data_IF_920596983958
#
_entry.id   IF_920596983958
#
_cell.length_a   1.000
_cell.length_b   1.000
_cell.length_c   1.000
_cell.angle_alpha   90.00
_cell.angle_beta   90.00
_cell.angle_gamma   90.00
#
_symmetry.space_group_name_H-M   'P 1'
#
loop_
_entity.id
_entity.type
_entity.pdbx_description
1 polymer ?
#
# COMPACT_ATOMS: atom_id res chain seq x y z
N UNK A 1 -23.88 -16.77 -33.74
CA UNK A 1 -22.28 -17.31 -33.23
C UNK A 1 -21.40 -16.41 -33.02
N UNK A 2 -21.54 -15.23 -33.16
CA UNK A 2 -20.18 -14.00 -33.20
C UNK A 2 -20.94 -13.65 -31.16
N UNK A 3 -22.13 -13.51 -31.12
CA UNK A 3 -22.28 -13.12 -29.31
C UNK A 3 -22.15 -14.28 -28.54
N UNK A 4 -22.03 -15.95 -28.50
CA UNK A 4 -21.86 -16.60 -28.01
C UNK A 4 -20.26 -16.71 -27.81
N UNK A 5 -19.36 -16.20 -28.60
CA UNK A 5 -18.23 -16.22 -28.68
C UNK A 5 -18.04 -14.85 -27.72
N UNK A 6 -18.03 -13.62 -27.59
CA UNK A 6 -18.11 -12.80 -26.82
C UNK A 6 -18.60 -13.25 -25.57
N UNK A 7 -19.85 -13.62 -24.96
CA UNK A 7 -19.79 -14.12 -23.66
C UNK A 7 -18.92 -15.08 -23.01
N UNK A 8 -18.49 -15.99 -24.29
CA UNK A 8 -17.37 -17.12 -23.70
C UNK A 8 -16.23 -16.39 -23.12
N UNK A 9 -15.81 -15.53 -23.75
CA UNK A 9 -14.44 -14.62 -24.23
C UNK A 9 -14.20 -14.00 -22.69
N UNK A 10 -15.55 -13.19 -22.31
CA UNK A 10 -15.90 -12.18 -21.04
C UNK A 10 -15.68 -13.43 -20.25
N UNK A 11 -16.32 -14.67 -20.12
CA UNK A 11 -16.11 -15.85 -18.98
C UNK A 11 -15.11 -16.21 -18.42
N UNK A 12 -14.34 -16.54 -19.73
CA UNK A 12 -12.98 -17.02 -19.31
C UNK A 12 -12.28 -15.64 -19.32
N UNK A 13 -12.33 -14.55 -19.24
CA UNK A 13 -11.51 -13.50 -18.72
C UNK A 13 -11.62 -13.27 -17.41
N UNK A 14 -13.08 -13.34 -17.05
CA UNK A 14 -13.65 -13.29 -15.51
C UNK A 14 -12.96 -14.85 -14.35
N UNK A 15 -12.72 -15.42 -15.32
CA UNK A 15 -12.83 -16.75 -14.42
C UNK A 15 -10.76 -16.83 -14.27
N UNK A 16 -9.86 -16.31 -15.23
CA UNK A 16 -8.68 -15.68 -15.27
C UNK A 16 -7.87 -14.70 -13.93
N UNK A 17 -9.48 -13.71 -14.22
CA UNK A 17 -8.86 -12.90 -12.93
C UNK A 17 -8.93 -13.11 -11.57
N UNK A 18 -10.69 -14.38 -11.47
CA UNK A 18 -10.36 -14.85 -10.37
C UNK A 18 -9.50 -15.34 -10.03
N UNK A 19 -9.37 -16.04 -10.77
CA UNK A 19 -7.81 -17.18 -10.76
C UNK A 19 -6.44 -16.38 -9.88
N UNK A 20 -6.19 -15.56 -10.63
CA UNK A 20 -5.37 -14.08 -10.02
C UNK A 20 -5.28 -14.00 -8.25
N UNK A 21 -7.12 -13.46 -8.55
CA UNK A 21 -6.81 -12.92 -7.31
C UNK A 21 -7.19 -14.02 -6.13
N UNK A 22 -7.28 -15.05 -6.33
CA UNK A 22 -7.37 -15.71 -5.26
C UNK A 22 -5.91 -16.98 -4.96
N UNK A 23 -4.94 -16.68 -5.96
CA UNK A 23 -3.28 -16.70 -5.63
C UNK A 23 -3.08 -15.91 -5.04
N UNK A 24 -3.51 -13.83 -5.45
CA UNK A 24 -3.17 -13.22 -4.42
C UNK A 24 -3.58 -12.94 -3.23
N UNK A 25 -4.31 -13.40 -2.47
CA UNK A 25 -5.20 -13.65 -1.43
C UNK A 25 -4.00 -14.46 -0.55
N UNK A 26 -4.11 -15.81 -0.99
CA UNK A 26 -3.25 -16.80 -0.49
C UNK A 26 -2.13 -16.52 -0.42
N UNK A 27 -1.06 -15.15 -1.66
CA UNK A 27 -0.01 -14.82 -1.22
C UNK A 27 -0.09 -14.02 -0.31
N UNK A 28 -0.96 -12.97 0.24
CA UNK A 28 -1.03 -11.94 1.11
C UNK A 28 -0.53 -12.75 2.34
N UNK A 29 -1.63 -13.84 2.58
CA UNK A 29 -2.03 -14.51 3.80
C UNK A 29 -0.70 -14.77 3.98
N UNK A 30 -0.03 -15.87 3.12
CA UNK A 30 0.97 -16.48 3.74
C UNK A 30 2.22 -15.80 3.89
N UNK A 31 2.59 -14.63 3.06
CA UNK A 31 3.75 -13.81 2.96
C UNK A 31 3.75 -12.33 3.96
N UNK A 32 2.45 -11.97 4.52
CA UNK A 32 1.68 -11.16 5.72
C UNK A 32 3.21 -10.01 5.91
N UNK A 33 3.90 -11.00 6.35
CA UNK A 33 4.86 -9.94 7.03
C UNK A 33 6.09 -9.01 6.13
N UNK A 34 5.70 -9.19 4.92
CA UNK A 34 6.59 -8.54 3.66
C UNK A 34 5.71 -7.27 3.33
N UNK A 35 4.40 -7.50 4.01
CA UNK A 35 3.63 -6.00 3.78
C UNK A 35 3.50 -5.01 4.98
N UNK A 36 4.97 -5.00 5.83
CA UNK A 36 5.21 -4.34 6.95
C UNK A 36 4.44 -4.93 8.16
N UNK A 37 2.91 -3.61 8.46
CA UNK A 37 2.35 -4.10 9.59
C UNK A 37 1.43 -4.59 9.02
N UNK A 38 0.82 -5.48 10.12
CA UNK A 38 -0.56 -6.46 10.20
C UNK A 38 -1.18 -5.83 9.58
N UNK A 39 -1.52 -4.69 10.12
CA UNK A 39 -3.31 -3.93 9.59
C UNK A 39 -2.84 -3.71 8.25
N UNK A 40 -1.99 -3.44 7.58
CA UNK A 40 -1.51 -2.90 6.17
C UNK A 40 -1.84 -4.04 5.21
N UNK A 41 -1.19 -5.36 5.91
CA UNK A 41 -1.85 -7.03 5.10
C UNK A 41 -3.02 -6.87 4.98
N UNK A 42 -3.77 -6.90 6.56
CA UNK A 42 -5.05 -6.62 6.12
C UNK A 42 -6.20 -5.59 5.26
N UNK A 43 -5.92 -4.72 4.75
CA UNK A 43 -6.54 -3.91 4.01
C UNK A 43 -5.80 -4.23 3.10
N UNK A 44 -4.69 -4.75 2.76
CA UNK A 44 -4.50 -5.29 0.72
C UNK A 44 -5.62 -6.60 0.84
N UNK A 45 -5.27 -7.45 1.70
CA UNK A 45 -6.01 -8.75 1.57
C UNK A 45 -7.82 -8.06 1.20
N UNK A 46 -8.42 -7.10 2.46
CA UNK A 46 -9.76 -6.58 2.32
C UNK A 46 -10.22 -5.96 1.01
N UNK A 47 -9.32 -5.02 0.63
CA UNK A 47 -9.16 -4.52 -0.60
C UNK A 47 -9.24 -5.48 -1.88
N UNK A 48 -8.53 -6.65 -2.05
CA UNK A 48 -8.42 -7.11 -3.14
C UNK A 48 -10.12 -8.41 -3.02
N UNK A 49 -10.24 -8.77 -1.70
CA UNK A 49 -11.20 -9.59 -1.66
C UNK A 49 -12.67 -9.00 -2.09
N UNK A 50 -12.55 -7.58 -1.16
CA UNK A 50 -14.03 -6.59 -1.96
C UNK A 50 -13.66 -6.61 -3.87
N UNK A 51 -12.74 -6.09 -4.10
CA UNK A 51 -12.80 -5.53 -5.21
C UNK A 51 -12.78 -6.50 -6.54
N UNK A 52 -11.61 -7.69 -5.75
CA UNK A 52 -12.11 -8.36 -7.37
C UNK A 52 -13.27 -10.20 -6.75
N UNK A 53 -13.12 -10.33 -5.70
CA UNK A 53 -14.69 -11.29 -5.33
C UNK A 53 -15.65 -10.90 -4.88
N UNK A 54 -15.80 -9.90 -4.38
CA UNK A 54 -17.33 -9.43 -4.49
C UNK A 54 -17.94 -8.55 -5.35
N UNK A 55 -17.06 -6.97 -5.63
CA UNK A 55 -17.79 -6.66 -6.63
C UNK A 55 -17.53 -7.19 -8.02
N UNK A 56 -16.38 -7.30 -8.52
CA UNK A 56 -16.24 -7.61 -9.75
C UNK A 56 -17.32 -8.62 -10.16
N UNK A 57 -17.40 -10.11 -9.45
CA UNK A 57 -18.61 -10.94 -9.13
C UNK A 57 -20.25 -10.45 -9.30
N UNK A 58 -20.62 -9.85 -8.72
CA UNK A 58 -21.81 -9.14 -8.65
C UNK A 58 -21.85 -8.06 -9.61
N UNK A 59 -21.10 -7.61 -9.87
CA UNK A 59 -20.93 -6.44 -11.05
C UNK A 59 -21.15 -7.38 -12.46
N UNK A 60 -20.26 -8.47 -12.63
CA UNK A 60 -19.84 -9.28 -14.11
C UNK A 60 -21.73 -10.19 -14.11
N UNK A 61 -21.89 -10.95 -12.74
CA UNK A 61 -23.25 -11.82 -13.03
C UNK A 61 -24.48 -10.26 -13.59
N UNK A 62 -24.92 -9.50 -13.27
CA UNK A 62 -25.50 -8.48 -13.05
C UNK A 62 -25.45 -7.87 -14.12
N UNK A 63 -24.69 -7.99 -15.10
CA UNK A 63 -24.22 -8.02 -16.73
C UNK A 63 -24.99 -8.62 -17.73
N UNK A 64 -24.16 -10.08 -17.56
CA UNK A 64 -24.10 -10.60 -18.13
C UNK A 64 -24.95 -11.76 -18.10
N UNK A 65 -25.83 -11.85 -17.38
CA UNK A 65 -26.83 -13.15 -16.91
C UNK A 65 -28.19 -13.06 -16.53
N UNK A 66 -29.26 -12.86 -17.24
CA UNK A 66 -29.95 -12.16 -16.72
C UNK A 66 -31.12 -13.43 -15.85
N UNK A 67 -31.67 -12.84 -14.56
CA UNK A 67 -32.24 -13.64 -13.77
C UNK A 67 -34.18 -13.13 -14.09
N UNK A 68 -33.98 -12.00 -13.32
CA UNK A 68 -35.19 -11.05 -13.21
C UNK A 68 -34.82 -9.83 -13.15
N UNK A 69 -35.78 -8.96 -13.39
CA UNK A 69 -35.41 -7.58 -13.32
C UNK A 69 -35.38 -6.85 -12.03
N UNK A 70 -35.90 -7.41 -10.95
CA UNK A 70 -35.77 -7.02 -9.17
C UNK A 70 -34.49 -7.85 -8.77
N UNK A 71 -33.97 -8.74 -9.43
CA UNK A 71 -32.55 -9.74 -8.86
C UNK A 71 -30.84 -8.59 -9.55
N UNK A 72 -31.50 -8.56 -10.63
CA UNK A 72 -29.89 -7.94 -11.59
C UNK A 72 -30.32 -6.72 -10.84
N UNK A 73 -31.25 -5.64 -10.67
CA UNK A 73 -31.54 -4.64 -10.12
C UNK A 73 -30.87 -4.78 -8.72
N UNK A 74 -31.50 -5.64 -7.40
CA UNK A 74 -30.64 -5.71 -6.50
C UNK A 74 -28.89 -5.74 -6.81
N UNK A 75 -28.46 -7.37 -7.61
CA UNK A 75 -27.24 -7.41 -7.65
C UNK A 75 -26.49 -6.18 -7.79
N UNK A 76 -26.71 -4.95 -9.10
CA UNK A 76 -26.14 -4.04 -9.69
C UNK A 76 -26.04 -2.99 -8.62
N UNK A 77 -27.13 -2.58 -7.71
CA UNK A 77 -26.81 -2.29 -6.44
C UNK A 77 -26.08 -2.39 -5.45
N UNK A 78 -25.95 -4.03 -4.90
CA UNK A 78 -25.05 -4.16 -4.38
C UNK A 78 -23.77 -4.31 -4.56
N UNK A 79 -23.50 -4.71 -6.27
CA UNK A 79 -22.24 -4.06 -7.07
C UNK A 79 -21.67 -2.69 -6.65
N UNK A 80 -22.34 -1.89 -6.69
CA UNK A 80 -22.12 -0.41 -6.44
C UNK A 80 -21.80 0.02 -5.09
N UNK A 81 -22.76 -0.48 -4.22
CA UNK A 81 -22.17 -0.75 -2.81
C UNK A 81 -20.83 -1.41 -2.79
N UNK A 82 -20.78 -2.34 -3.12
CA UNK A 82 -19.03 -2.75 -2.58
C UNK A 82 -17.94 -2.40 -2.98
N UNK A 83 -18.76 -1.82 -4.58
CA UNK A 83 -17.27 -0.87 -5.53
C UNK A 83 -16.86 0.54 -4.25
N UNK A 84 -17.80 0.86 -4.15
CA UNK A 84 -17.74 2.06 -3.15
C UNK A 84 -16.93 1.98 -1.56
N UNK A 85 -17.20 0.71 -1.23
CA UNK A 85 -16.62 -0.09 -0.36
C UNK A 85 -15.21 -0.29 -0.12
N UNK A 86 -14.95 -0.67 -1.75
CA UNK A 86 -13.53 -1.15 -2.22
C UNK A 86 -12.64 0.26 -2.53
N UNK A 87 -13.30 1.45 -2.73
CA UNK A 87 -12.67 2.74 -2.90
C UNK A 87 -12.41 3.22 -1.76
N UNK A 88 -12.84 3.15 -0.86
CA UNK A 88 -12.88 3.35 0.51
C UNK A 88 -11.96 2.78 1.01
N UNK A 89 -11.49 1.35 0.71
CA UNK A 89 -10.24 0.77 1.30
C UNK A 89 -9.22 1.29 0.85
N UNK A 90 -9.40 1.16 -0.64
CA UNK A 90 -8.40 1.70 -1.19
C UNK A 90 -7.38 3.12 -1.09
N UNK A 91 -8.64 3.59 -0.44
CA UNK A 91 -8.19 5.63 0.10
C UNK A 91 -7.24 5.07 1.23
N UNK A 92 -7.74 4.12 2.32
CA UNK A 92 -6.96 4.22 3.41
C UNK A 92 -5.24 3.38 3.02
N UNK A 93 -5.69 2.69 2.13
CA UNK A 93 -3.77 2.28 1.76
C UNK A 93 -2.96 3.27 1.64
N UNK A 94 -3.47 4.27 0.45
CA UNK A 94 -2.95 4.86 -0.14
C UNK A 94 -2.25 6.39 1.47
N UNK A 95 -3.74 6.49 1.94
CA UNK A 95 -3.05 7.23 3.44
C UNK A 95 -2.18 6.77 4.22
N UNK A 96 -2.15 5.43 4.59
CA UNK A 96 -1.07 4.75 5.27
C UNK A 96 0.15 4.37 4.87
N UNK A 97 0.42 4.84 3.35
CA UNK A 97 1.32 5.34 2.71
C UNK A 97 1.93 6.34 3.09
N UNK A 98 1.07 7.34 2.93
CA UNK A 98 1.29 9.00 2.92
C UNK A 98 2.18 9.25 4.60
N UNK A 99 1.34 8.68 5.88
CA UNK A 99 1.96 8.80 7.07
C UNK A 99 1.23 8.05 7.65
N UNK A 100 2.05 6.96 8.20
CA UNK A 100 1.36 5.92 9.42
C UNK A 100 0.39 6.53 10.54
N UNK A 101 -1.03 6.35 10.94
CA UNK A 101 -1.44 6.26 12.03
C UNK A 101 -2.61 7.49 11.70
N UNK A 102 -2.44 8.17 10.64
CA UNK A 102 -3.54 9.67 10.29
C UNK A 102 -4.26 9.54 9.53
N UNK A 103 -5.57 9.32 10.01
CA UNK A 103 -6.65 9.42 9.11
C UNK A 103 -7.05 10.89 8.37
N UNK A 104 -6.60 11.49 7.73
CA UNK A 104 -7.05 12.79 7.55
C UNK A 104 -9.09 12.28 7.59
N UNK A 105 -9.60 13.14 8.68
CA UNK A 105 -10.92 13.02 8.71
C UNK A 105 -11.78 13.66 8.07
N UNK A 106 -11.60 14.71 7.48
CA UNK A 106 -12.18 15.93 6.49
C UNK A 106 -12.50 14.91 5.09
N UNK A 107 -11.67 14.11 4.52
CA UNK A 107 -12.09 13.83 3.17
C UNK A 107 -12.95 12.28 3.47
N UNK A 108 -12.39 11.66 4.32
CA UNK A 108 -13.40 10.09 4.93
C UNK A 108 -14.56 11.00 5.23
N UNK A 109 -15.12 11.86 5.77
CA UNK A 109 -16.52 12.43 6.51
C UNK A 109 -16.95 12.93 5.38
N UNK A 110 -16.50 13.67 4.44
CA UNK A 110 -17.30 13.98 2.92
C UNK A 110 -17.54 12.21 1.83
N UNK A 111 -16.74 11.46 1.84
CA UNK A 111 -16.73 10.45 1.50
C UNK A 111 -18.27 9.41 1.98
N UNK A 112 -18.35 9.25 3.28
CA UNK A 112 -19.17 8.60 4.00
C UNK A 112 -20.17 9.79 4.02
N UNK A 113 -20.51 11.17 3.93
CA UNK A 113 -21.97 11.52 3.13
C UNK A 113 -22.20 11.23 2.25
N UNK A 114 -21.18 11.45 0.95
CA UNK A 114 -22.03 11.34 0.12
C UNK A 114 -22.22 9.59 -0.35
N UNK A 115 -21.76 8.28 0.54
CA UNK A 115 -21.93 6.89 0.69
C UNK A 115 -23.67 7.18 1.08
N UNK A 116 -23.29 7.89 2.33
CA UNK A 116 -25.10 7.98 2.83
C UNK A 116 -25.96 8.18 1.62
N UNK A 117 -26.02 9.41 1.00
CA UNK A 117 -26.65 9.76 0.28
C UNK A 117 -26.84 8.85 -1.08
N UNK A 118 -25.76 8.29 -1.57
CA UNK A 118 -26.19 7.01 -2.59
C UNK A 118 -26.95 5.83 -2.05
N UNK A 119 -26.84 5.41 -0.73
CA UNK A 119 -28.05 4.52 0.07
C UNK A 119 -28.96 4.86 -0.10
N UNK A 120 -28.98 6.37 0.27
CA UNK A 120 -30.55 6.82 0.50
C UNK A 120 -31.56 7.18 -1.01
N UNK A 121 -30.89 7.90 -1.85
CA UNK A 121 -30.98 7.32 -3.28
C UNK A 121 -31.29 6.06 -3.70
N UNK A 122 -30.62 4.74 -3.58
CA UNK A 122 -31.20 3.39 -3.83
C UNK A 122 -32.56 3.31 -3.39
N UNK A 123 -32.96 3.63 -2.40
CA UNK A 123 -34.64 3.69 -2.09
C UNK A 123 -35.52 4.40 -2.72
N UNK A 124 -35.22 5.50 -3.38
CA UNK A 124 -35.85 5.98 -3.93
C UNK A 124 -36.62 5.26 -5.37
N UNK A 125 -37.82 5.15 -5.99
CA UNK A 125 -38.30 4.71 -6.88
C UNK A 125 -37.59 4.84 -8.02
N UNK A 126 -37.45 3.83 -8.99
CA UNK A 126 -36.64 4.31 -10.08
C UNK A 126 -35.00 4.88 -10.32
N UNK A 127 -34.46 4.74 -9.24
CA UNK A 127 -33.26 5.04 -9.05
C UNK A 127 -32.29 4.61 -9.76
N UNK A 128 -32.72 2.96 -10.49
CA UNK A 128 -32.00 2.71 -11.19
C UNK A 128 -32.74 1.97 -12.06
N UNK A 129 -33.15 2.15 -13.58
CA UNK A 129 -34.14 0.88 -13.90
C UNK A 129 -33.27 0.37 -14.74
N UNK A 130 -33.94 -1.18 -15.51
CA UNK A 130 -33.40 -1.99 -16.39
C UNK A 130 -34.46 -1.55 -17.66
N UNK A 131 -33.36 -1.67 -18.71
CA UNK A 131 -33.83 -1.41 -20.30
C UNK A 131 -33.30 -2.52 -20.90
N UNK A 132 -34.71 -3.59 -21.22
CA UNK A 132 -34.02 -4.83 -22.48
C UNK A 132 -34.69 -4.22 -23.76
N UNK A 133 -34.14 -4.10 -24.58
CA UNK A 133 -34.04 -4.17 -25.88
C UNK A 133 -34.87 -5.87 -26.42
N UNK A 134 -35.76 -6.21 -26.22
CA UNK A 134 -36.15 -7.57 -26.19
C UNK A 134 -36.49 -7.84 -27.84
N UNK A 135 -35.48 -8.76 -28.78
CA UNK A 135 -36.03 -9.47 -29.80
C UNK A 135 -35.74 -11.05 -29.14
N UNK A 136 -36.63 -11.52 -29.90
CA UNK A 136 -37.58 -13.06 -29.93
C UNK A 136 -36.30 -14.01 -29.63
N UNK A 137 -35.50 -14.53 -29.12
CA UNK A 137 -34.31 -15.47 -28.34
C UNK A 137 -34.63 -16.08 -27.19
N UNK A 138 -34.19 -17.70 -26.78
CA UNK A 138 -34.43 -18.61 -26.07
C UNK A 138 -33.80 -17.76 -24.89
N UNK A 139 -34.79 -18.33 -23.58
CA UNK A 139 -34.94 -17.62 -22.48
C UNK A 139 -33.38 -17.43 -21.27
N UNK A 140 -32.29 -18.45 -22.52
CA UNK A 140 -31.31 -18.57 -20.87
C UNK A 140 -30.24 -18.21 -21.95
N UNK A 141 -29.92 -17.61 -23.03
CA UNK A 141 -28.74 -16.84 -23.18
C UNK A 141 -29.35 -15.57 -23.88
N UNK A 142 -29.37 -14.20 -23.18
CA UNK A 142 -29.28 -13.32 -24.00
C UNK A 142 -28.30 -12.32 -24.42
N UNK A 143 -27.98 -11.62 -25.44
CA UNK A 143 -27.55 -10.52 -26.13
C UNK A 143 -26.55 -9.68 -25.10
N UNK A 144 -25.26 -10.08 -24.75
CA UNK A 144 -24.68 -9.01 -23.73
C UNK A 144 -25.11 -7.77 -23.85
N UNK A 145 -25.34 -7.28 -25.19
CA UNK A 145 -25.84 -5.59 -25.54
C UNK A 145 -26.57 -5.42 -25.21
N UNK A 146 -27.89 -6.79 -24.42
CA UNK A 146 -29.61 -5.95 -24.28
C UNK A 146 -29.66 -5.60 -23.19
N UNK A 147 -28.70 -6.35 -21.70
CA UNK A 147 -28.85 -5.78 -20.36
C UNK A 147 -28.47 -4.34 -20.08
N UNK A 148 -29.31 -3.38 -20.36
CA UNK A 148 -28.50 -2.25 -19.96
C UNK A 148 -29.50 -1.40 -18.75
N UNK A 149 -28.73 -0.59 -17.81
CA UNK A 149 -29.20 -0.09 -16.92
C UNK A 149 -28.84 1.78 -16.78
N UNK A 150 -30.72 2.24 -17.07
CA UNK A 150 -30.58 3.55 -16.99
C UNK A 150 -30.92 4.11 -15.34
N UNK A 151 -30.27 5.07 -15.12
CA UNK A 151 -29.98 5.66 -13.65
C UNK A 151 -30.96 7.30 -13.88
N UNK A 152 -31.82 7.16 -12.78
CA UNK A 152 -32.03 8.16 -12.38
C UNK A 152 -31.04 9.90 -12.46
N UNK A 153 -31.45 10.67 -12.63
CA UNK A 153 -30.60 11.97 -12.82
C UNK A 153 -29.77 12.20 -11.33
N UNK A 154 -30.69 12.00 -10.51
CA UNK A 154 -30.26 12.28 -8.96
C UNK A 154 -29.13 11.17 -8.48
N UNK A 155 -29.03 10.10 -8.89
CA UNK A 155 -28.31 9.03 -8.40
C UNK A 155 -27.17 8.98 -9.53
N UNK A 156 -27.21 8.94 -10.54
CA UNK A 156 -26.02 9.67 -11.45
C UNK A 156 -24.92 10.34 -11.10
N UNK A 157 -25.77 11.53 -10.52
CA UNK A 157 -24.90 12.72 -10.27
C UNK A 157 -24.58 12.64 -9.14
N UNK A 158 -24.68 11.80 -7.83
CA UNK A 158 -24.02 11.37 -6.88
C UNK A 158 -22.86 10.39 -7.14
N UNK A 159 -23.39 9.37 -8.14
CA UNK A 159 -22.40 8.60 -8.08
C UNK A 159 -21.24 9.03 -8.97
N UNK A 160 -21.68 10.04 -10.57
CA UNK A 160 -20.24 10.66 -10.90
C UNK A 160 -19.26 11.78 -9.76
N UNK A 161 -19.96 12.61 -8.97
CA UNK A 161 -19.34 13.04 -7.89
C UNK A 161 -18.63 12.30 -6.91
N UNK A 162 -19.28 11.59 -6.48
CA UNK A 162 -18.42 10.66 -5.78
C UNK A 162 -17.01 9.67 -6.30
N UNK A 163 -16.96 9.58 -7.25
CA UNK A 163 -16.15 8.79 -8.22
C UNK A 163 -15.17 9.70 -8.71
N UNK A 164 -15.72 11.28 -9.27
CA UNK A 164 -14.66 12.12 -9.71
C UNK A 164 -13.74 12.71 -8.48
N UNK A 165 -14.47 12.70 -7.06
CA UNK A 165 -13.80 12.99 -6.33
C UNK A 165 -12.86 12.09 -5.46
N UNK A 166 -13.14 10.83 -5.61
CA UNK A 166 -11.77 9.85 -5.12
C UNK A 166 -10.55 9.76 -6.38
N UNK A 167 -11.32 10.25 -7.42
CA UNK A 167 -10.09 10.76 -8.55
C UNK A 167 -9.15 11.32 -8.40
N UNK A 168 -9.67 12.72 -7.43
CA UNK A 168 -8.92 13.87 -7.53
C UNK A 168 -8.05 13.48 -6.12
N UNK A 169 -8.61 12.96 -5.32
CA UNK A 169 -8.27 12.59 -4.12
C UNK A 169 -6.93 11.53 -4.25
N UNK A 170 -6.79 10.59 -4.64
CA UNK A 170 -5.83 9.75 -5.03
C UNK A 170 -4.79 10.47 -6.12
N UNK A 171 -5.28 11.48 -6.98
CA UNK A 171 -4.10 12.13 -7.69
C UNK A 171 -3.44 13.40 -6.89
N UNK A 172 -4.19 13.71 -5.82
CA UNK A 172 -3.61 14.57 -4.66
C UNK A 172 -2.96 13.70 -3.54
N UNK A 173 -2.69 12.94 -3.07
CA UNK A 173 -2.58 11.86 -2.04
C UNK A 173 -1.01 11.45 -3.21
N UNK A 174 -1.34 10.82 -4.09
CA UNK A 174 0.07 10.39 -4.86
C UNK A 174 0.77 11.36 -5.20
N UNK A 175 0.56 12.37 -5.37
CA UNK A 175 1.48 13.26 -5.44
C UNK A 175 2.40 14.22 -4.03
N UNK A 176 1.21 14.46 -3.34
CA UNK A 176 1.99 14.72 -1.78
C UNK A 176 3.03 12.86 -1.56
N UNK A 177 3.03 12.07 -1.70
CA UNK A 177 3.41 10.81 -1.25
C UNK A 177 4.72 10.78 -2.28
N UNK A 178 4.79 11.70 -3.80
CA UNK A 178 5.75 11.53 -4.39
C UNK A 178 6.89 12.80 -4.45
N UNK A 179 5.99 13.70 -3.88
CA UNK A 179 6.80 15.22 -3.55
C UNK A 179 7.78 14.63 -1.89
N UNK A 180 6.78 13.63 -0.94
CA UNK A 180 7.76 13.43 0.55
C UNK A 180 8.64 12.33 0.26
N UNK A 181 8.73 11.87 -0.86
CA UNK A 181 9.12 10.36 -0.65
C UNK A 181 10.60 10.42 -1.50
N UNK A 182 11.46 9.70 -0.87
CA UNK A 182 13.11 9.33 -0.84
C UNK A 182 13.35 8.87 -2.57
N UNK A 183 12.75 7.77 -2.59
CA UNK A 183 13.32 7.10 -3.88
C UNK A 183 11.81 6.99 -4.74
N UNK A 184 12.40 7.79 -5.73
CA UNK A 184 11.35 8.51 -6.63
C UNK A 184 11.31 7.24 -7.73
N UNK A 185 11.71 6.34 -7.76
CA UNK A 185 11.91 5.37 -9.03
C UNK A 185 10.87 4.26 -8.16
N UNK A 186 11.06 3.69 -7.15
CA UNK A 186 9.72 2.83 -6.83
C UNK A 186 8.52 3.88 -6.82
N UNK A 187 8.21 5.10 -6.52
CA UNK A 187 7.13 5.78 -6.81
C UNK A 187 6.41 5.60 -7.92
N UNK A 188 7.26 5.46 -8.84
CA UNK A 188 6.88 5.85 -10.46
C UNK A 188 5.45 4.66 -10.43
N UNK A 189 5.73 3.71 -9.79
CA UNK A 189 4.86 2.48 -9.61
C UNK A 189 3.71 2.83 -9.63
N UNK A 190 3.51 3.31 -8.28
CA UNK A 190 2.40 3.98 -7.72
C UNK A 190 2.00 5.22 -8.36
N UNK A 191 2.26 6.11 -9.00
CA UNK A 191 2.11 6.96 -9.88
C UNK A 191 1.35 6.44 -11.15
N UNK A 192 1.95 5.27 -11.70
CA UNK A 192 1.48 4.57 -12.82
C UNK A 192 -0.09 3.78 -12.37
N UNK A 193 -0.10 3.16 -11.21
CA UNK A 193 -1.02 2.54 -10.92
C UNK A 193 -2.48 3.55 -10.93
N UNK A 194 -1.76 4.90 -9.84
CA UNK A 194 -2.80 5.91 -9.89
C UNK A 194 -3.47 5.98 -11.50
N UNK A 195 -2.65 5.72 -12.32
CA UNK A 195 -3.23 6.63 -13.68
C UNK A 195 -4.18 5.56 -14.36
N UNK A 196 -3.72 4.10 -14.07
CA UNK A 196 -4.24 2.71 -14.93
C UNK A 196 -5.91 2.55 -13.75
N UNK A 197 -5.82 3.11 -12.44
CA UNK A 197 -7.14 3.24 -11.59
C UNK A 197 -7.94 4.05 -12.32
N UNK A 198 -7.34 5.11 -13.23
CA UNK A 198 -8.35 6.33 -13.54
C UNK A 198 -9.38 5.77 -14.97
N UNK A 199 -8.90 4.93 -15.86
CA UNK A 199 -9.54 4.13 -16.61
C UNK A 199 -10.75 3.81 -16.44
N UNK A 200 -10.94 2.92 -15.69
CA UNK A 200 -12.42 2.25 -14.90
C UNK A 200 -13.16 3.26 -14.44
N UNK A 201 -12.76 4.11 -13.66
CA UNK A 201 -13.34 5.15 -13.21
C UNK A 201 -14.12 6.13 -13.92
N UNK A 202 -13.37 6.12 -15.38
CA UNK A 202 -13.69 7.25 -16.00
C UNK A 202 -15.09 6.87 -16.77
N UNK A 203 -14.63 5.17 -17.78
CA UNK A 203 -15.21 4.64 -18.27
C UNK A 203 -16.90 4.33 -17.51
N UNK A 204 -16.49 4.26 -16.06
CA UNK A 204 -18.18 4.15 -15.32
C UNK A 204 -18.82 5.35 -15.27
N UNK A 205 -18.50 6.59 -15.19
CA UNK A 205 -18.65 7.83 -15.47
C UNK A 205 -19.37 8.20 -17.05
N UNK A 206 -18.72 7.58 -17.96
CA UNK A 206 -19.44 7.54 -18.92
C UNK A 206 -20.56 7.03 -19.40
N UNK A 207 -20.47 5.42 -18.97
CA UNK A 207 -21.23 4.76 -18.83
C UNK A 207 -22.59 5.17 -18.32
N UNK A 208 -22.64 6.57 -16.87
CA UNK A 208 -23.56 6.64 -16.01
C UNK A 208 -24.28 7.57 -17.33
N UNK A 209 -23.31 9.00 -17.84
CA UNK A 209 -23.74 10.02 -18.38
C UNK A 209 -24.40 8.99 -19.75
N UNK A 210 -23.88 8.63 -20.41
CA UNK A 210 -23.79 8.19 -22.13
C UNK A 210 -25.46 6.86 -22.30
N UNK A 211 -25.47 6.37 -20.82
CA UNK A 211 -26.06 4.87 -20.88
C UNK A 211 -25.78 3.66 -21.93
N UNK A 212 -24.82 4.69 -22.76
CA UNK A 212 -24.08 3.55 -23.37
C UNK A 212 -23.18 1.80 -23.02
N UNK A 213 -23.69 0.95 -23.83
CA UNK A 213 -23.28 -0.17 -23.59
C UNK A 213 -21.46 0.01 -23.74
N UNK A 214 -21.34 -0.05 -24.76
CA UNK A 214 -19.50 0.35 -25.23
C UNK A 214 -18.99 0.74 -23.64
N UNK A 215 -19.11 1.57 -23.40
CA UNK A 215 -18.45 2.33 -22.11
C UNK A 215 -18.33 1.48 -20.75
N UNK A 216 -19.61 0.40 -21.07
CA UNK A 216 -19.87 -0.61 -19.55
C UNK A 216 -18.65 -2.01 -19.99
N UNK A 217 -18.54 -2.00 -21.26
CA UNK A 217 -18.37 -3.48 -21.64
C UNK A 217 -16.38 -2.93 -21.30
N UNK A 218 -15.76 -1.34 -21.68
CA UNK A 218 -15.03 -0.88 -21.84
C UNK A 218 -14.35 -0.62 -20.03
N UNK A 219 -15.33 -0.57 -18.73
CA UNK A 219 -15.19 -0.28 -18.00
C UNK A 219 -15.09 -1.86 -17.39
N UNK A 220 -15.40 -3.10 -18.01
CA UNK A 220 -14.94 -4.25 -17.48
C UNK A 220 -13.73 -4.52 -17.71
N UNK A 221 -13.02 -4.44 -18.97
CA UNK A 221 -11.87 -4.63 -19.55
C UNK A 221 -11.04 -3.79 -19.55
N UNK A 222 -10.87 -2.17 -18.41
CA UNK A 222 -10.09 -1.76 -18.10
C UNK A 222 -9.88 -2.04 -16.43
N UNK A 223 -11.32 -2.28 -15.75
CA UNK A 223 -11.29 -3.20 -14.35
C UNK A 223 -10.12 -4.23 -14.45
N UNK A 224 -10.34 -4.96 -15.20
CA UNK A 224 -9.65 -6.20 -15.22
C UNK A 224 -8.19 -6.17 -15.73
N UNK A 225 -7.43 -4.66 -16.25
CA UNK A 225 -6.32 -4.37 -16.12
C UNK A 225 -6.13 -3.89 -15.25
N UNK A 226 -6.65 -3.10 -14.26
CA UNK A 226 -6.36 -2.71 -13.12
C UNK A 226 -6.22 -3.70 -12.13
N UNK A 227 -7.28 -4.27 -11.61
CA UNK A 227 -6.76 -6.06 -10.91
C UNK A 227 -5.43 -6.12 -11.01
N UNK A 228 -5.36 -6.71 -12.90
CA UNK A 228 -4.49 -7.62 -12.45
C UNK A 228 -3.01 -6.44 -12.67
N UNK A 229 -2.98 -5.23 -12.36
CA UNK A 229 -1.56 -4.31 -12.12
C UNK A 229 -1.28 -4.56 -10.70
N UNK A 230 -2.62 -4.69 -10.54
CA UNK A 230 -2.57 -4.26 -8.79
C UNK A 230 -2.06 -5.77 -8.10
N UNK A 231 -2.57 -6.32 -8.63
CA UNK A 231 -1.98 -7.93 -7.62
C UNK A 231 -0.70 -8.39 -8.24
N UNK A 232 -0.37 -7.88 -9.23
CA UNK A 232 0.81 -8.06 -10.13
C UNK A 232 2.16 -7.33 -8.87
N UNK A 233 1.81 -6.16 -8.72
CA UNK A 233 2.44 -4.99 -7.49
C UNK A 233 2.25 -5.39 -6.15
N UNK A 234 1.32 -6.23 -5.72
CA UNK A 234 1.01 -6.77 -4.06
C UNK A 234 2.33 -7.79 -4.19
N UNK A 235 2.34 -8.97 -5.18
CA UNK A 235 3.07 -9.69 -5.25
C UNK A 235 4.50 -9.76 -5.56
N UNK A 236 4.47 -9.07 -6.10
CA UNK A 236 5.70 -8.98 -6.72
C UNK A 236 6.74 -7.97 -6.23
N UNK A 237 5.92 -6.87 -5.51
CA UNK A 237 6.51 -5.71 -4.69
C UNK A 237 5.71 -5.07 -3.23
N UNK A 238 5.89 -6.09 -2.36
CA UNK A 238 4.82 -5.97 -1.27
C UNK A 238 5.60 -5.06 -0.81
N UNK A 239 7.08 -4.76 -0.15
CA UNK A 239 7.64 -3.70 0.08
C UNK A 239 6.80 -2.01 -0.30
N UNK A 240 6.40 -1.71 -1.41
CA UNK A 240 5.85 -0.47 -1.19
C UNK A 240 4.56 -0.13 -0.29
N UNK A 241 4.38 -1.10 0.03
CA UNK A 241 3.22 -1.09 1.20
C UNK A 241 4.12 -0.65 2.15
N UNK A 242 5.32 -0.64 2.89
CA UNK A 242 6.29 -0.31 3.58
C UNK A 242 6.05 1.05 3.85
N UNK A 243 6.50 1.69 4.65
CA UNK A 243 5.93 3.32 5.01
C UNK A 243 6.84 3.92 4.24
N UNK A 244 6.77 4.48 2.87
CA UNK A 244 7.69 4.64 2.02
C UNK A 244 8.22 6.09 2.45
N UNK A 245 7.75 7.03 3.29
CA UNK A 245 8.04 8.31 3.99
C UNK A 245 8.37 8.14 5.23
N UNK A 246 8.99 7.07 5.67
CA UNK A 246 10.16 6.60 7.08
C UNK A 246 11.55 7.55 6.58
N UNK A 247 12.40 8.31 7.49
CA UNK A 247 13.50 8.72 7.28
C UNK A 247 14.35 8.13 7.99
N UNK A 248 15.56 7.51 7.58
CA UNK A 248 16.60 7.07 8.41
C UNK A 248 17.49 8.18 8.31
N UNK A 249 18.11 8.86 9.07
CA UNK A 249 18.99 9.77 9.29
C UNK A 249 20.45 9.50 9.56
N UNK A 250 20.68 8.32 10.46
CA UNK A 250 22.10 7.96 10.27
C UNK A 250 21.55 6.85 11.41
N UNK A 251 22.79 6.01 10.84
CA UNK A 251 23.37 4.42 11.35
C UNK A 251 24.72 4.76 11.95
N UNK A 252 25.12 4.54 13.43
CA UNK A 252 26.08 3.94 13.94
C UNK A 252 26.34 3.40 14.47
N UNK A 253 27.80 2.71 14.34
CA UNK A 253 28.07 1.69 15.12
C UNK A 253 28.94 1.72 16.36
N UNK A 254 28.81 1.50 17.55
CA UNK A 254 29.64 1.65 18.80
C UNK A 254 30.29 0.02 19.34
N UNK A 255 31.41 0.25 20.03
CA UNK A 255 31.68 -0.79 20.71
C UNK A 255 31.17 -0.64 22.11
N UNK A 256 30.99 -1.61 22.73
CA UNK A 256 31.06 -1.60 24.60
C UNK A 256 31.78 -0.61 25.14
N UNK A 257 32.73 -0.23 24.69
CA UNK A 257 33.51 0.73 25.57
C UNK A 257 33.05 2.04 24.92
N UNK A 258 32.04 2.53 24.60
CA UNK A 258 31.69 3.85 23.73
C UNK A 258 32.70 4.41 22.78
N UNK A 259 33.23 3.63 21.62
CA UNK A 259 34.03 3.88 20.48
C UNK A 259 33.19 4.26 19.33
N UNK A 260 33.19 4.75 19.01
CA UNK A 260 32.76 5.20 17.40
C UNK A 260 33.47 4.04 16.51
N UNK A 261 32.34 2.94 15.92
CA UNK A 261 33.55 2.29 15.06
C UNK A 261 33.14 2.55 13.69
N UNK A 262 31.79 3.03 13.42
CA UNK A 262 31.32 3.61 11.75
C UNK A 262 30.31 4.61 12.08
N UNK A 263 30.24 5.33 11.52
CA UNK A 263 28.96 6.26 11.75
C UNK A 263 28.29 6.62 9.98
N UNK A 264 27.58 6.49 9.77
CA UNK A 264 26.76 6.79 8.01
C UNK A 264 26.05 7.72 8.24
N UNK A 265 25.72 8.78 7.13
CA UNK A 265 25.08 9.61 7.44
C UNK A 265 24.34 9.64 5.72
N UNK A 266 23.11 9.46 5.66
CA UNK A 266 21.83 9.27 4.67
C UNK A 266 22.18 10.59 4.48
N UNK A 267 22.31 10.95 2.91
CA UNK A 267 22.48 12.27 1.98
C UNK A 267 21.60 13.07 2.15
N UNK A 268 20.40 13.23 2.76
CA UNK A 268 19.14 13.92 2.39
C UNK A 268 18.77 14.63 3.32
N UNK A 269 19.45 14.63 4.51
CA UNK A 269 19.33 15.75 5.96
C UNK A 269 19.34 16.97 5.54
N UNK A 270 18.74 17.64 4.67
CA UNK A 270 19.04 18.90 4.24
C UNK A 270 18.33 20.02 5.88
N UNK A 271 18.23 19.01 7.25
CA UNK A 271 17.96 19.66 8.41
C UNK A 271 19.98 20.04 8.91
N UNK A 272 20.34 21.06 8.47
CA UNK A 272 21.59 21.91 9.34
C UNK A 272 21.90 22.14 10.35
N UNK A 273 19.86 22.23 11.37
CA UNK A 273 19.95 22.75 12.48
C UNK A 273 20.00 21.50 13.63
N UNK A 274 20.61 20.46 13.46
CA UNK A 274 20.44 19.68 14.32
C UNK A 274 22.17 18.44 14.33
N UNK A 275 23.03 19.00 13.93
CA UNK A 275 24.68 18.50 13.85
C UNK A 275 24.99 18.53 15.21
N UNK A 276 24.69 19.55 15.66
CA UNK A 276 24.76 19.99 17.32
C UNK A 276 23.92 19.27 18.33
N UNK A 277 23.11 18.62 18.33
CA UNK A 277 21.82 18.18 18.91
C UNK A 277 21.77 16.94 18.77
N UNK A 278 22.19 16.34 17.25
CA UNK A 278 22.79 15.11 17.12
C UNK A 278 24.30 14.67 18.11
N UNK A 279 25.13 15.30 17.90
CA UNK A 279 26.11 15.26 18.47
C UNK A 279 26.02 14.73 20.11
N UNK A 280 25.18 15.99 20.62
CA UNK A 280 24.84 15.65 21.93
C UNK A 280 24.32 14.77 22.59
N UNK A 281 23.18 13.73 21.73
CA UNK A 281 22.36 12.78 21.40
C UNK A 281 23.01 11.65 21.50
N UNK A 282 24.35 11.81 20.61
CA UNK A 282 25.48 10.78 20.51
C UNK A 282 26.21 10.29 21.42
N UNK A 283 26.55 11.85 21.92
CA UNK A 283 27.38 11.71 23.40
C UNK A 283 26.79 10.67 24.59
N UNK A 284 25.72 11.58 24.65
CA UNK A 284 24.28 10.87 25.94
C UNK A 284 24.51 9.39 25.95
N UNK A 285 24.31 8.97 24.23
CA UNK A 285 23.71 7.67 24.42
C UNK A 285 25.13 6.89 24.38
N UNK A 286 26.10 7.34 23.93
CA UNK A 286 27.81 6.52 24.22
C UNK A 286 27.75 6.84 25.89
N UNK A 287 27.79 7.17 26.56
CA UNK A 287 26.98 7.57 28.34
C UNK A 287 26.25 6.53 29.11
N UNK A 288 25.20 6.17 28.06
CA UNK A 288 24.26 5.27 28.01
C UNK A 288 24.83 4.06 27.79
N UNK A 289 25.60 3.56 26.94
CA UNK A 289 26.01 2.21 26.46
C UNK A 289 26.79 2.18 26.85
N UNK A 290 27.50 2.57 27.21
CA UNK A 290 28.52 2.90 28.77
C UNK A 290 28.65 1.98 29.65
N UNK A 291 27.23 2.04 30.27
CA UNK A 291 26.92 2.48 31.73
C UNK A 291 26.28 0.86 31.73
N UNK A 292 25.39 0.71 30.77
CA UNK A 292 24.34 -0.84 30.55
C UNK A 292 25.36 -1.85 29.84
N UNK A 293 26.46 -2.73 31.04
CA UNK A 293 26.81 -3.64 30.79
C UNK A 293 26.14 -4.99 30.67
N UNK A 294 25.01 -4.88 31.34
CA UNK A 294 23.80 -6.21 31.44
C UNK A 294 22.59 -5.97 30.63
N UNK A 295 22.77 -7.32 29.99
CA UNK A 295 21.36 -7.45 28.86
C UNK A 295 20.09 -7.40 29.85
N UNK A 296 19.47 -6.91 30.25
CA UNK A 296 18.46 -6.68 31.10
C UNK A 296 17.84 -5.14 31.79
N UNK A 297 18.84 -4.27 31.31
CA UNK A 297 18.48 -2.73 31.96
C UNK A 297 18.58 -2.39 30.14
N UNK A 298 18.87 -2.86 29.11
CA UNK A 298 19.52 -2.02 27.69
C UNK A 298 17.93 -1.19 27.09
N UNK A 299 18.38 0.10 27.08
CA UNK A 299 17.68 0.93 26.58
C UNK A 299 17.24 0.40 24.82
N UNK A 300 16.27 0.29 24.58
CA UNK A 300 16.25 -0.26 23.25
C UNK A 300 15.52 0.53 22.32
N UNK A 301 14.68 1.99 22.73
CA UNK A 301 14.08 3.17 22.12
C UNK A 301 14.41 4.15 23.02
N UNK A 302 14.91 5.45 22.41
CA UNK A 302 14.68 7.02 23.11
C UNK A 302 13.76 7.26 21.97
N UNK A 303 12.64 8.03 22.30
CA UNK A 303 11.77 8.66 21.44
C UNK A 303 11.48 9.91 21.80
N UNK A 304 12.02 10.93 21.04
CA UNK A 304 11.77 12.47 20.72
C UNK A 304 10.54 12.50 19.78
N UNK A 305 10.15 14.14 20.38
CA UNK A 305 8.48 14.78 19.57
C UNK A 305 9.28 14.69 17.75
N UNK A 306 10.32 14.53 17.04
CA UNK A 306 10.56 13.88 15.48
C UNK A 306 11.24 13.55 15.62
N UNK A 307 11.99 12.32 16.32
CA UNK A 307 12.67 11.43 15.86
C UNK A 307 12.73 10.32 16.66
N UNK A 308 12.88 8.78 16.30
CA UNK A 308 13.11 7.28 16.92
C UNK A 308 14.79 7.31 17.31
N UNK A 309 15.19 7.15 18.25
CA UNK A 309 16.71 6.50 18.07
C UNK A 309 16.25 5.12 18.86
N UNK A 310 16.78 4.12 17.48
CA UNK A 310 16.51 2.20 17.62
C UNK A 310 18.03 1.62 18.05
N UNK A 311 18.01 1.75 19.44
CA UNK A 311 19.65 0.26 19.71
C UNK A 311 19.48 -1.17 19.81
N UNK A 312 20.27 -1.47 18.67
CA UNK A 312 19.84 -3.02 18.79
C UNK A 312 21.34 -3.13 19.47
N UNK A 313 21.77 -4.40 20.28
CA UNK A 313 22.79 -4.52 21.51
C UNK A 313 23.26 -6.08 20.54
N UNK A 314 24.87 -6.62 20.22
CA UNK A 314 25.10 -7.80 19.84
C UNK A 314 25.80 -7.72 21.24
N UNK A 315 25.98 -9.24 21.08
CA UNK A 315 26.68 -9.77 22.09
C UNK A 315 28.38 -10.14 21.68
N UNK A 316 28.76 -9.30 20.72
CA UNK A 316 29.67 -9.39 20.01
C UNK A 316 30.76 -7.95 21.11
N UNK A 317 29.80 -7.51 21.61
CA UNK A 317 29.97 -6.04 22.35
C UNK A 317 30.15 -4.84 21.81
N UNK A 318 29.11 -4.73 20.40
CA UNK A 318 28.43 -3.29 19.85
C UNK A 318 27.20 -3.05 19.40
N UNK A 319 26.90 -2.00 19.60
CA UNK A 319 25.72 -1.46 19.36
C UNK A 319 25.67 -0.99 17.58
N UNK A 320 24.36 -1.36 17.56
CA UNK A 320 23.84 -0.74 16.16
C UNK A 320 23.25 0.84 16.87
N UNK A 321 22.74 1.74 16.41
CA UNK A 321 21.79 3.07 16.69
C UNK A 321 22.10 3.26 15.67
N UNK A 322 20.27 3.56 15.18
CA UNK A 322 19.87 4.13 14.11
C UNK A 322 18.92 4.84 14.29
N UNK A 323 18.96 6.09 14.14
CA UNK A 323 18.39 7.45 14.55
C UNK A 323 17.09 7.92 13.05
N UNK A 324 16.06 7.67 13.03
CA UNK A 324 14.49 8.03 12.17
C UNK A 324 13.83 8.47 12.67
N UNK A 325 12.62 9.04 11.92
CA UNK A 325 11.79 10.11 12.23
C UNK A 325 10.82 9.01 13.26
N UNK A 326 10.84 7.63 12.77
CA UNK A 326 9.71 6.78 13.41
C UNK A 326 10.22 5.35 13.54
N UNK A 327 10.14 4.47 14.45
CA UNK A 327 10.17 3.28 14.80
C UNK A 327 9.57 2.40 13.93
N UNK A 328 9.06 1.39 13.70
CA UNK A 328 8.82 0.56 12.50
C UNK A 328 9.32 -0.75 12.69
N UNK A 329 8.83 -1.66 12.71
CA UNK A 329 8.43 -3.27 12.41
C UNK A 329 10.02 -3.65 11.75
N UNK A 330 9.60 -3.02 10.57
CA UNK A 330 10.86 -3.48 9.18
C UNK A 330 12.26 -2.68 9.57
N UNK A 331 12.36 -2.05 10.27
CA UNK A 331 13.02 -1.29 10.67
C UNK A 331 14.60 -1.85 11.71
N UNK A 332 13.51 -3.09 12.82
CA UNK A 332 14.27 -3.50 13.56
C UNK A 332 14.75 -4.49 12.88
N UNK A 333 14.00 -5.51 11.64
CA UNK A 333 14.22 -6.46 11.13
C UNK A 333 15.59 -6.26 10.15
N UNK A 334 15.70 -4.86 9.70
CA UNK A 334 17.01 -4.64 8.75
C UNK A 334 18.06 -4.41 9.98
N UNK A 335 17.34 -3.82 11.25
CA UNK A 335 18.81 -3.52 12.17
C UNK A 335 19.44 -4.84 12.34
N UNK A 336 18.63 -5.98 12.81
CA UNK A 336 18.94 -7.26 12.78
C UNK A 336 19.79 -8.08 12.02
N UNK A 337 19.46 -8.01 10.65
CA UNK A 337 20.02 -8.33 9.43
C UNK A 337 21.32 -7.78 9.57
N UNK A 338 21.36 -6.58 9.15
CA UNK A 338 22.32 -5.86 9.51
C UNK A 338 23.80 -6.28 10.35
N UNK A 339 23.12 -6.30 11.76
CA UNK A 339 24.30 -6.67 12.68
C UNK A 339 24.71 -7.81 12.62
N UNK A 340 23.64 -8.97 11.76
CA UNK A 340 24.35 -10.44 11.49
C UNK A 340 25.34 -10.53 10.65
N UNK A 341 25.28 -9.34 9.68
CA UNK A 341 26.25 -9.24 8.31
C UNK A 341 27.69 -8.77 8.79
N UNK A 342 27.40 -7.58 9.55
CA UNK A 342 28.38 -6.91 9.90
C UNK A 342 29.20 -7.80 11.17
N UNK A 343 28.62 -8.45 11.95
CA UNK A 343 29.14 -9.80 12.95
C UNK A 343 30.03 -10.42 12.12
N UNK A 344 28.97 -10.88 10.63
CA UNK A 344 29.99 -12.23 10.17
C UNK A 344 31.08 -11.44 9.51
N UNK A 345 30.96 -10.41 9.00
CA UNK A 345 32.33 -9.56 8.15
C UNK A 345 33.14 -9.59 8.76
N UNK A 346 33.07 -8.74 9.95
CA UNK A 346 34.29 -8.46 10.58
C UNK A 346 34.66 -9.39 12.36
N UNK A 347 34.37 -10.35 12.35
CA UNK A 347 33.94 -11.36 13.17
C UNK A 347 35.19 -11.16 13.90
N UNK A 348 36.47 -11.09 13.55
CA UNK A 348 37.91 -11.27 14.05
C UNK A 348 38.49 -9.72 14.37
N UNK A 349 38.22 -8.81 13.47
CA UNK A 349 38.12 -7.76 13.96
C UNK A 349 37.60 -7.40 15.43
N UNK A 350 36.20 -7.76 15.32
CA UNK A 350 35.11 -7.51 16.58
C UNK A 350 36.15 -8.74 17.93
N UNK A 351 36.22 -9.25 17.46
CA UNK A 351 37.00 -10.23 18.73
C UNK A 351 38.23 -9.91 19.16
N UNK A 352 39.39 -9.25 18.26
CA UNK A 352 40.43 -8.24 18.20
C UNK A 352 40.36 -7.37 19.24
N UNK A 353 39.36 -6.52 19.21
CA UNK A 353 39.00 -5.11 19.80
C UNK A 353 38.80 -5.23 21.59
N UNK A 354 37.82 -6.90 21.21
CA UNK A 354 37.46 -6.96 23.36
C UNK A 354 38.91 -7.06 23.91
N UNK A 355 40.02 -7.68 23.53
CA UNK A 355 41.16 -7.46 24.01
C UNK A 355 41.43 -5.89 24.33
N UNK A 356 41.08 -5.84 25.59
CA UNK A 356 41.47 -4.40 26.03
C UNK A 356 42.62 -3.45 25.94
N UNK A 357 43.63 -4.48 25.54
CA UNK A 357 45.27 -3.88 25.44
C UNK A 357 45.47 -3.23 23.76
N UNK A 358 44.77 -3.84 23.12
CA UNK A 358 45.10 -3.61 21.80
C UNK A 358 44.58 -2.01 21.13
N UNK A 359 44.91 -1.46 20.18
CA UNK A 359 44.32 -0.24 19.77
C UNK A 359 43.27 -0.53 18.62
N UNK A 360 42.19 -0.20 19.05
CA UNK A 360 41.21 -0.01 18.45
C UNK A 360 41.34 0.71 16.69
N UNK A 361 41.82 0.30 15.84
CA UNK A 361 41.93 0.40 14.64
C UNK A 361 40.39 0.70 13.68
N UNK A 362 40.11 1.80 13.94
CA UNK A 362 38.24 2.06 13.07
C UNK A 362 38.77 1.90 11.45
N UNK A 363 40.03 2.13 11.03
CA UNK A 363 40.14 2.33 9.78
C UNK A 363 39.73 0.69 9.38
N UNK A 364 39.75 -0.52 9.80
CA UNK A 364 39.30 -1.70 9.27
C UNK A 364 37.50 -1.61 9.11
N UNK A 365 36.92 -0.91 9.79
CA UNK A 365 35.19 -1.37 9.41
C UNK A 365 34.69 -0.56 8.29
N UNK A 366 35.78 -0.05 7.26
CA UNK A 366 35.83 1.11 5.67
C UNK A 366 34.71 0.37 4.99
N UNK A 367 34.60 -1.13 4.75
CA UNK A 367 33.80 -2.13 4.19
C UNK A 367 32.33 -1.94 4.32
N UNK A 368 31.75 -1.44 6.08
CA UNK A 368 30.40 -1.19 6.55
C UNK A 368 29.11 -0.68 6.06
N UNK A 369 30.13 0.27 4.87
CA UNK A 369 28.90 1.08 3.74
C UNK A 369 28.42 0.05 2.87
N UNK A 370 29.08 -0.86 2.55
CA UNK A 370 28.76 -1.55 1.46
C UNK A 370 27.27 -2.39 2.03
N UNK A 371 27.94 -2.99 3.13
CA UNK A 371 26.82 -3.82 4.16
C UNK A 371 25.30 -2.95 4.32
N UNK A 372 25.38 -1.63 4.93
CA UNK A 372 24.34 -0.73 5.36
C UNK A 372 23.88 -0.43 3.65
N UNK A 373 24.66 -0.04 2.52
CA UNK A 373 23.29 -0.18 1.16
C UNK A 373 22.94 -1.29 0.54
N UNK A 374 23.47 -2.61 1.12
CA UNK A 374 22.81 -4.02 0.80
C UNK A 374 21.57 -4.14 1.37
N UNK A 375 21.45 -3.46 3.26
CA UNK A 375 20.50 -3.96 3.96
C UNK A 375 19.47 -3.02 3.42
N UNK A 376 19.85 -1.52 3.56
CA UNK A 376 18.97 -0.39 3.87
C UNK A 376 19.05 0.38 2.25
N UNK A 377 18.93 -0.88 1.40
CA UNK A 377 18.59 0.09 -0.32
C UNK A 377 17.57 0.70 -0.21
N UNK A 378 16.44 0.43 0.06
CA UNK A 378 14.76 0.90 0.26
C UNK A 378 15.10 2.24 0.73
N UNK A 379 15.78 2.28 1.82
CA UNK A 379 15.91 4.13 2.12
C UNK A 379 17.18 4.73 1.46
N UNK A 380 17.85 4.54 0.65
CA UNK A 380 18.90 5.31 -0.27
C UNK A 380 18.37 6.09 -0.97
#
# INVERSE_FOLDING_TARGET
MVEIQFIVQITIGYIFILCISVYTLLYIFTHHEKYGIKFTAILNFLTIFNACIIYSTLYFISVIYFFTESINILLWKLSLIFGFIGLMLSSLIYVFLKEFKKIPYFPFLFFMILFGLLIGSFYMPNSVQFSTKYSNLPPFILNSSKINYTFNFMTGLIISIFQSSFVIYFFFLSYIIYKKARNKAVLTGIIINTIIFLFPILMYILYIVFQAWIFRELHIFSLWINITSLCYILVRKPEIFSELTNKIYYINIYHKSGILLFSYKFKTSNNEVDSTIWGSILIGINHILSEFVYTKDQIEVLQTDNSDIIVNYDDFGFAVVLITNRKNPILKKLMDNFSKDFRDKFKNELTEIQDLNKLINVSEFKETKDIIENNFHMYL
#
